data_IF_825555930242
#
_entry.id   IF_825555930242
#
_cell.length_a   1.000
_cell.length_b   1.000
_cell.length_c   1.000
_cell.angle_alpha   90.00
_cell.angle_beta   90.00
_cell.angle_gamma   90.00
#
_symmetry.space_group_name_H-M   'P 1'
#
loop_
_entity.id
_entity.type
_entity.pdbx_description
1 polymer ?
#
# COMPACT_ATOMS: atom_id res chain seq x y z
N UNK A 1 -5.73 -0.57 9.08
CA UNK A 1 -6.46 -0.57 10.41
C UNK A 1 -6.26 1.64 10.58
N UNK A 2 -7.51 2.20 11.06
CA UNK A 2 -7.72 3.12 11.18
C UNK A 2 -6.04 4.56 11.47
N UNK A 3 -6.00 4.08 12.73
CA UNK A 3 -4.98 4.50 13.13
C UNK A 3 -3.41 4.04 12.54
N UNK A 4 -3.60 3.24 11.26
CA UNK A 4 -2.21 3.14 10.56
C UNK A 4 -1.23 1.69 11.30
N UNK A 5 -0.37 2.00 10.80
CA UNK A 5 0.68 1.01 11.31
C UNK A 5 0.83 0.78 12.77
N UNK A 6 1.36 2.05 13.60
CA UNK A 6 1.26 1.94 15.19
C UNK A 6 0.05 0.77 15.44
N UNK A 7 -1.03 1.46 14.94
CA UNK A 7 -2.69 0.67 15.18
C UNK A 7 -2.02 -0.76 15.23
N UNK A 8 -1.61 -1.46 13.86
CA UNK A 8 -1.76 -2.33 13.54
C UNK A 8 -0.61 -3.34 14.20
N UNK A 9 0.43 -2.75 14.46
CA UNK A 9 1.52 -3.31 14.97
C UNK A 9 1.75 -2.91 16.73
N UNK A 10 0.61 -2.64 16.68
CA UNK A 10 1.00 -2.03 18.43
C UNK A 10 1.91 -0.79 19.07
N UNK A 11 2.69 -0.40 18.12
CA UNK A 11 3.81 0.58 18.33
C UNK A 11 3.32 2.10 18.48
N UNK A 12 3.92 2.62 19.36
CA UNK A 12 3.46 4.33 19.66
C UNK A 12 5.70 4.93 18.98
N UNK A 13 4.86 5.80 17.90
CA UNK A 13 5.78 6.29 17.61
C UNK A 13 6.39 7.64 18.03
N UNK A 14 7.71 7.95 18.54
CA UNK A 14 8.00 9.53 18.80
C UNK A 14 7.16 10.85 17.91
N UNK A 15 7.49 10.11 16.89
CA UNK A 15 7.23 11.21 15.26
C UNK A 15 6.55 10.26 14.38
N UNK A 16 5.59 10.33 13.75
CA UNK A 16 4.35 9.67 12.84
C UNK A 16 4.61 10.32 11.62
N UNK A 17 5.05 10.22 10.79
CA UNK A 17 4.50 10.81 9.32
C UNK A 17 3.07 10.33 8.39
N UNK A 18 1.99 10.99 7.75
CA UNK A 18 1.28 10.67 7.27
C UNK A 18 1.08 11.48 5.73
N UNK A 19 0.38 10.71 5.10
CA UNK A 19 0.03 10.86 3.43
C UNK A 19 -0.99 10.07 2.71
N UNK A 20 -0.58 10.36 1.47
CA UNK A 20 -1.53 9.83 0.85
C UNK A 20 -3.11 9.65 1.08
N UNK A 21 -3.89 8.54 0.75
CA UNK A 21 -5.11 8.54 1.22
C UNK A 21 -5.76 9.35 2.40
N UNK A 22 -5.08 9.93 3.15
CA UNK A 22 -5.79 11.08 3.94
C UNK A 22 -6.30 12.04 3.68
N UNK A 23 -5.46 12.43 2.07
CA UNK A 23 -5.55 13.65 1.37
C UNK A 23 -6.57 13.62 1.14
N UNK A 24 -7.26 12.27 0.78
CA UNK A 24 -9.04 11.78 -0.17
C UNK A 24 -8.27 12.25 -1.64
N UNK A 25 -7.32 12.51 -2.14
CA UNK A 25 -6.83 12.72 -3.63
C UNK A 25 -6.04 14.11 -3.85
N UNK A 26 -6.26 14.61 -2.78
CA UNK A 26 -5.72 15.91 -2.56
C UNK A 26 -4.51 16.04 -1.89
N UNK A 27 -3.14 16.99 -2.04
CA UNK A 27 -2.06 16.92 -2.00
C UNK A 27 -2.09 17.91 -0.18
N UNK A 28 -1.99 16.58 0.65
CA UNK A 28 -2.15 16.37 2.06
C UNK A 28 -1.00 15.73 3.05
N UNK A 29 0.05 16.04 3.77
CA UNK A 29 0.60 15.30 4.33
C UNK A 29 0.65 15.90 5.70
N UNK A 30 0.74 14.89 6.79
CA UNK A 30 0.84 15.91 8.21
C UNK A 30 1.61 15.14 8.95
N UNK A 31 2.52 15.58 9.85
CA UNK A 31 3.52 14.75 11.12
C UNK A 31 2.76 15.18 12.37
N UNK A 32 2.59 13.99 13.23
CA UNK A 32 2.21 13.93 14.46
C UNK A 32 3.26 13.72 15.96
N UNK A 33 3.00 13.47 16.59
CA UNK A 33 3.83 13.00 17.88
C UNK A 33 4.00 13.38 18.99
N UNK A 34 5.33 13.70 19.59
CA UNK A 34 5.05 13.98 20.66
C UNK A 34 5.82 15.48 21.13
N UNK A 35 4.73 16.21 21.93
CA UNK A 35 4.31 17.55 21.71
C UNK A 35 5.69 18.35 22.30
N UNK A 36 6.68 17.55 23.07
CA UNK A 36 8.09 18.14 23.11
C UNK A 36 9.12 18.12 22.41
N UNK A 37 8.84 17.21 21.29
CA UNK A 37 9.30 17.22 20.10
C UNK A 37 8.86 17.97 19.13
N UNK A 38 7.41 18.53 18.53
CA UNK A 38 7.10 19.00 17.65
C UNK A 38 6.83 20.69 17.52
N UNK A 39 6.73 20.99 19.39
CA UNK A 39 6.66 22.71 19.92
C UNK A 39 8.49 22.89 19.20
N UNK A 40 9.11 22.39 18.90
CA UNK A 40 10.31 22.83 18.10
C UNK A 40 10.30 22.97 16.72
N UNK A 41 9.00 22.73 16.21
CA UNK A 41 8.40 23.65 14.91
C UNK A 41 7.42 25.02 15.27
N UNK A 42 7.32 25.44 16.81
CA UNK A 42 6.96 26.90 16.93
C UNK A 42 7.60 27.70 17.18
N UNK A 43 7.70 28.72 16.55
CA UNK A 43 8.57 29.89 16.30
C UNK A 43 8.30 30.78 17.50
N UNK A 44 6.69 30.56 18.18
CA UNK A 44 6.80 31.33 19.78
C UNK A 44 7.35 30.49 20.62
N UNK A 45 7.93 29.60 20.47
CA UNK A 45 7.98 29.02 21.43
C UNK A 45 9.72 28.54 21.42
N UNK A 46 10.49 28.57 20.54
CA UNK A 46 11.36 28.37 20.04
C UNK A 46 12.91 29.87 19.64
N UNK A 47 11.77 30.43 19.58
CA UNK A 47 12.49 31.91 18.42
C UNK A 47 13.02 31.51 17.29
N UNK A 48 13.21 32.52 16.15
CA UNK A 48 13.71 32.37 15.15
C UNK A 48 14.72 31.78 14.10
N UNK A 49 15.75 31.78 15.33
CA UNK A 49 17.10 30.80 15.90
C UNK A 49 17.29 29.63 15.79
N UNK A 50 16.72 28.73 16.57
CA UNK A 50 16.55 27.86 17.58
C UNK A 50 15.84 26.64 16.61
N UNK A 51 14.82 26.94 15.88
CA UNK A 51 13.81 26.22 15.86
C UNK A 51 13.38 25.52 14.34
N UNK A 52 12.82 24.26 14.01
CA UNK A 52 12.94 23.44 12.88
C UNK A 52 11.32 24.48 12.25
N UNK A 53 12.08 25.08 10.52
CA UNK A 53 11.26 25.49 10.43
C UNK A 53 10.22 24.91 9.13
N UNK A 54 9.38 24.53 9.60
CA UNK A 54 7.76 24.01 9.04
C UNK A 54 7.42 24.83 7.69
N UNK A 55 7.73 24.61 6.57
CA UNK A 55 7.19 25.35 5.57
C UNK A 55 6.47 24.62 4.22
N UNK A 56 5.63 25.01 3.43
CA UNK A 56 5.52 24.45 2.05
C UNK A 56 4.34 25.64 1.32
N UNK A 57 4.30 25.26 0.01
CA UNK A 57 3.52 26.02 -0.44
C UNK A 57 1.85 25.84 -0.52
N UNK A 58 1.49 24.88 0.16
CA UNK A 58 0.46 23.87 0.15
C UNK A 58 0.21 23.79 1.52
N UNK A 59 1.25 24.34 2.29
CA UNK A 59 0.45 24.11 3.73
C UNK A 59 -0.03 25.02 4.22
N UNK A 60 -1.63 24.50 4.72
CA UNK A 60 -2.92 24.98 5.38
C UNK A 60 -3.96 24.52 4.10
N UNK A 61 -3.39 24.72 2.89
CA UNK A 61 -4.68 24.82 1.99
C UNK A 61 -6.10 23.95 2.30
N UNK A 62 -6.98 25.02 2.25
CA UNK A 62 -8.19 25.22 3.01
C UNK A 62 -8.87 23.64 1.96
N UNK A 63 -8.91 23.92 0.85
CA UNK A 63 -9.46 22.66 -0.09
C UNK A 63 -9.08 20.95 0.30
N UNK A 64 -7.16 21.18 -0.22
CA UNK A 64 -6.90 19.78 0.95
C UNK A 64 -7.42 19.42 2.34
N UNK A 65 -7.46 20.58 2.86
CA UNK A 65 -7.60 19.98 4.34
C UNK A 65 -9.53 20.01 4.56
N UNK A 66 -10.20 20.18 3.81
CA UNK A 66 -11.44 19.51 3.29
C UNK A 66 -11.67 18.64 2.87
N UNK A 67 -10.39 18.28 2.13
CA UNK A 67 -10.51 16.90 1.64
C UNK A 67 -10.04 15.56 2.46
N UNK A 68 -9.13 16.08 3.28
CA UNK A 68 -8.86 15.18 4.00
C UNK A 68 -9.53 14.61 5.62
N UNK A 69 -10.34 16.02 5.55
CA UNK A 69 -11.30 15.69 6.84
C UNK A 69 -12.47 14.65 6.31
N UNK A 70 -13.06 14.83 5.13
CA UNK A 70 -13.89 14.22 4.48
C UNK A 70 -13.59 12.79 4.43
N UNK A 71 -12.30 12.57 3.58
CA UNK A 71 -11.46 10.99 3.88
C UNK A 71 -11.84 10.39 5.24
N UNK A 72 -11.22 11.28 6.11
CA UNK A 72 -11.11 10.36 7.13
C UNK A 72 -12.43 10.18 8.17
N UNK A 73 -13.38 10.88 7.89
CA UNK A 73 -14.72 10.93 8.88
C UNK A 73 -15.41 9.75 7.75
N UNK A 74 -15.26 9.58 6.58
CA UNK A 74 -15.43 8.51 5.76
C UNK A 74 -14.87 6.96 6.22
N UNK A 75 -13.72 7.15 6.08
CA UNK A 75 -12.81 6.15 6.73
C UNK A 75 -13.33 5.44 7.87
N UNK A 76 -13.75 6.56 9.05
CA UNK A 76 -13.70 6.04 10.56
C UNK A 76 -15.29 5.28 10.62
N UNK A 77 -16.07 6.35 9.29
CA UNK A 77 -17.63 5.52 9.61
C UNK A 77 -17.92 4.28 9.26
N UNK A 78 -16.92 4.00 8.08
CA UNK A 78 -17.27 3.04 7.30
C UNK A 78 -16.77 1.72 7.87
N UNK A 79 -15.19 2.02 8.89
CA UNK A 79 -14.44 1.02 9.34
C UNK A 79 -14.31 -0.04 8.73
N UNK A 80 -13.86 0.48 7.00
CA UNK A 80 -13.51 -1.33 6.24
C UNK A 80 -12.61 -2.05 6.60
N UNK A 81 -11.71 -1.53 7.74
CA UNK A 81 -10.44 -2.55 7.41
C UNK A 81 -10.62 -4.18 7.52
N UNK A 82 -11.55 -4.71 8.26
CA UNK A 82 -11.77 -6.19 8.03
C UNK A 82 -11.93 -6.95 7.04
N UNK A 83 -13.28 -5.84 5.84
CA UNK A 83 -13.51 -6.37 4.63
C UNK A 83 -12.08 -6.22 3.77
N UNK A 84 -11.35 -5.13 4.26
CA UNK A 84 -10.33 -5.14 2.93
C UNK A 84 -9.41 -6.29 3.48
N UNK A 85 -9.23 -6.50 4.55
CA UNK A 85 -8.49 -7.65 5.25
C UNK A 85 -8.65 -8.90 4.49
N UNK A 86 -9.51 -9.43 4.78
CA UNK A 86 -10.12 -10.31 4.11
C UNK A 86 -10.13 -10.89 2.71
N UNK A 87 -10.59 -9.40 2.04
CA UNK A 87 -10.27 -9.37 0.41
C UNK A 87 -9.19 -9.77 -0.10
N UNK A 88 -7.84 -9.08 0.48
CA UNK A 88 -6.37 -9.37 0.94
C UNK A 88 -6.03 -10.67 0.86
N UNK A 89 -6.59 -11.74 1.98
CA UNK A 89 -6.52 -12.80 2.19
C UNK A 89 -6.76 -13.68 1.16
N UNK A 90 -8.18 -13.40 0.64
CA UNK A 90 -8.54 -14.33 -0.31
C UNK A 90 -7.91 -13.67 -1.19
N UNK A 91 -7.88 -12.80 -2.46
CA UNK A 91 -6.95 -12.60 -3.24
C UNK A 91 -5.36 -13.00 -3.40
N UNK A 92 -5.42 -13.23 -2.61
CA UNK A 92 -3.34 -13.53 -2.04
C UNK A 92 -3.47 -14.90 -2.70
N UNK A 93 -4.94 -15.63 -1.51
CA UNK A 93 -4.49 -17.33 -1.62
C UNK A 93 -5.12 -17.59 -3.01
N UNK A 94 -5.70 -17.06 -3.49
CA UNK A 94 -6.05 -17.55 -5.51
C UNK A 94 -5.38 -17.39 -5.97
N UNK A 95 -4.88 -16.02 -5.97
CA UNK A 95 -3.25 -16.42 -6.86
C UNK A 95 -2.24 -16.95 -6.56
N UNK A 96 -1.89 -17.16 -5.09
CA UNK A 96 -0.96 -18.38 -5.34
C UNK A 96 -1.42 -19.43 -5.19
N UNK A 97 -2.61 -20.20 -5.33
CA UNK A 97 -2.91 -21.20 -5.76
C UNK A 97 -3.24 -21.40 -7.44
N UNK A 98 -3.20 -19.76 -8.19
CA UNK A 98 -2.98 -20.47 -9.81
C UNK A 98 -0.99 -20.40 -10.08
N UNK A 99 -0.29 -19.22 -9.66
CA UNK A 99 1.16 -19.80 -9.33
C UNK A 99 1.68 -21.35 -9.76
N UNK A 100 1.31 -21.46 -8.54
CA UNK A 100 1.19 -23.22 -8.17
C UNK A 100 0.81 -24.36 -8.87
N UNK A 101 -0.36 -23.64 -9.16
CA UNK A 101 -0.69 -24.92 -10.81
C UNK A 101 0.25 -24.75 -12.14
N UNK A 102 0.31 -23.21 -12.13
CA UNK A 102 1.36 -23.16 -13.47
C UNK A 102 3.25 -23.34 -13.32
N UNK A 103 3.25 -23.92 -12.34
CA UNK A 103 4.48 -24.28 -11.57
C UNK A 103 6.09 -23.08 -11.61
N UNK A 104 5.01 -21.61 -11.56
CA UNK A 104 6.33 -20.38 -12.12
C UNK A 104 7.15 -20.41 -11.26
N UNK A 105 6.99 -21.28 -9.97
CA UNK A 105 8.21 -20.31 -8.78
C UNK A 105 8.03 -18.81 -8.12
N UNK A 106 6.90 -18.50 -8.20
CA UNK A 106 6.25 -17.33 -7.83
C UNK A 106 5.79 -17.33 -6.20
N UNK A 107 6.01 -16.41 -5.40
CA UNK A 107 5.28 -16.21 -4.05
C UNK A 107 4.50 -14.92 -4.40
N UNK A 108 2.95 -14.87 -4.19
CA UNK A 108 2.17 -13.92 -3.61
C UNK A 108 2.55 -13.26 -2.28
N UNK A 109 3.45 -12.28 -1.89
CA UNK A 109 3.57 -11.69 -0.32
C UNK A 109 2.85 -10.65 -0.46
N UNK A 110 2.48 -10.28 1.30
CA UNK A 110 1.89 -9.52 1.34
C UNK A 110 1.02 -9.75 2.86
N UNK A 111 0.58 -8.36 2.96
CA UNK A 111 -0.43 -8.43 4.27
C UNK A 111 -1.57 -7.56 4.01
N UNK A 112 -2.68 -7.86 5.11
CA UNK A 112 -4.00 -6.81 4.83
C UNK A 112 -4.49 -6.74 3.36
N UNK A 113 -4.52 -5.30 2.90
CA UNK A 113 -5.22 -4.98 1.78
C UNK A 113 -3.95 -5.33 0.28
N UNK A 114 -2.67 -5.49 0.70
CA UNK A 114 -2.20 -4.83 0.00
C UNK A 114 -0.95 -6.48 -0.65
N UNK A 115 -0.20 -6.65 -1.66
CA UNK A 115 0.43 -7.65 -1.91
C UNK A 115 1.20 -7.50 -2.93
N UNK A 116 2.10 -8.37 -3.44
CA UNK A 116 2.99 -8.10 -4.27
C UNK A 116 3.60 -9.72 -4.71
N UNK A 117 3.93 -9.94 -6.29
CA UNK A 117 4.75 -10.98 -6.68
C UNK A 117 6.20 -10.85 -6.61
N UNK A 118 6.47 -12.05 -5.60
CA UNK A 118 7.94 -12.74 -5.29
C UNK A 118 8.58 -13.62 -5.99
N UNK A 119 9.62 -13.69 -6.86
CA UNK A 119 10.35 -14.85 -7.17
C UNK A 119 11.04 -15.56 -6.26
N UNK A 120 10.58 -16.86 -6.27
CA UNK A 120 10.99 -17.79 -5.46
C UNK A 120 10.33 -18.47 -4.42
N UNK A 121 10.81 -19.21 -3.62
CA UNK A 121 10.29 -20.63 -2.81
C UNK A 121 9.64 -20.35 -1.40
N UNK A 122 10.23 -18.99 -0.99
CA UNK A 122 9.97 -18.53 0.27
C UNK A 122 9.81 -16.74 0.44
N UNK A 123 9.49 -16.44 1.62
CA UNK A 123 8.99 -14.74 1.55
C UNK A 123 10.59 -14.07 1.68
N UNK A 124 10.64 -13.56 1.50
CA UNK A 124 11.95 -12.89 2.07
C UNK A 124 11.88 -12.36 2.97
N UNK A 125 13.06 -12.40 3.93
CA UNK A 125 13.61 -12.01 5.35
C UNK A 125 13.80 -10.62 5.70
N UNK A 126 14.91 -10.27 4.56
CA UNK A 126 14.90 -9.16 4.75
C UNK A 126 14.98 -8.29 3.32
N UNK A 127 15.74 -7.18 3.19
CA UNK A 127 15.80 -6.52 1.85
C UNK A 127 17.24 -7.02 0.98
N UNK A 128 18.08 -7.73 1.52
CA UNK A 128 19.48 -8.87 1.21
C UNK A 128 18.53 -9.36 0.11
N UNK A 129 17.78 -10.12 0.61
CA UNK A 129 17.20 -11.15 0.05
C UNK A 129 16.16 -10.59 -1.32
N UNK A 130 15.23 -9.44 -0.91
CA UNK A 130 14.89 -8.82 -2.37
C UNK A 130 16.40 -8.59 -3.30
N UNK A 131 17.56 -7.69 -3.14
CA UNK A 131 18.73 -7.63 -3.94
C UNK A 131 19.07 -8.96 -4.75
N UNK A 132 19.03 -10.17 -3.69
CA UNK A 132 19.46 -11.35 -4.72
C UNK A 132 18.48 -11.95 -5.32
N UNK A 133 17.11 -11.62 -5.79
CA UNK A 133 16.40 -11.85 -6.46
C UNK A 133 15.96 -11.50 -7.49
N UNK A 134 16.15 -12.50 -8.63
CA UNK A 134 15.79 -12.46 -10.33
C UNK A 134 14.24 -12.06 -10.48
N UNK A 135 14.02 -10.49 -10.17
CA UNK A 135 12.56 -10.08 -10.30
C UNK A 135 12.16 -9.95 -11.92
N UNK A 136 13.00 -10.31 -12.89
CA UNK A 136 12.57 -10.59 -14.44
C UNK A 136 11.15 -11.04 -14.94
N UNK A 137 11.30 -12.35 -13.78
CA UNK A 137 9.87 -13.37 -13.97
C UNK A 137 8.88 -12.86 -13.58
N UNK A 138 8.61 -11.84 -12.17
CA UNK A 138 7.51 -11.09 -12.08
C UNK A 138 7.73 -10.12 -12.71
N UNK A 139 8.43 -9.17 -13.48
CA UNK A 139 8.33 -8.14 -14.37
C UNK A 139 7.30 -8.44 -15.51
N UNK A 140 8.04 -10.06 -15.87
CA UNK A 140 7.43 -10.11 -17.39
C UNK A 140 5.40 -10.84 -16.86
N UNK A 141 5.33 -11.29 -15.56
CA UNK A 141 4.07 -12.02 -15.33
C UNK A 141 3.14 -10.53 -15.02
N UNK A 142 3.82 -9.58 -14.27
CA UNK A 142 3.19 -8.06 -14.45
C UNK A 142 2.65 -7.50 -15.25
N UNK A 143 3.66 -7.59 -16.36
CA UNK A 143 3.23 -7.19 -17.92
C UNK A 143 2.14 -7.93 -18.98
N UNK A 144 1.89 -9.26 -18.72
CA UNK A 144 1.06 -10.10 -18.86
C UNK A 144 -0.13 -9.96 -18.59
N UNK A 145 0.01 -9.71 -16.65
CA UNK A 145 -1.41 -9.31 -16.51
C UNK A 145 -2.15 -8.18 -16.71
N UNK A 146 -1.36 -7.05 -17.32
CA UNK A 146 -1.49 -5.58 -17.45
C UNK A 146 -2.52 -6.24 -19.32
N UNK A 147 -1.87 -7.11 -19.80
CA UNK A 147 -2.48 -7.33 -21.23
C UNK A 147 -3.80 -7.51 -20.85
N UNK A 148 -4.37 -8.67 -19.92
CA UNK A 148 -5.38 -9.15 -19.55
C UNK A 148 -6.29 -7.85 -18.57
N UNK A 149 -6.00 -6.66 -18.82
CA UNK A 149 -7.07 -5.88 -18.24
C UNK A 149 -6.48 -5.51 -16.71
N UNK A 150 -5.76 -6.24 -15.90
CA UNK A 150 -5.28 -6.04 -15.00
C UNK A 150 -4.18 -4.76 -14.39
N UNK A 151 -4.19 -3.60 -14.62
CA UNK A 151 -3.37 -2.98 -14.45
C UNK A 151 -2.34 -2.60 -13.51
N UNK A 152 -1.07 -3.20 -13.51
CA UNK A 152 -0.11 -2.95 -12.30
C UNK A 152 1.10 -2.14 -12.88
N UNK A 153 2.08 -1.68 -12.17
CA UNK A 153 3.02 -1.45 -12.07
C UNK A 153 3.88 -2.36 -11.93
N UNK A 154 4.65 -3.03 -12.84
CA UNK A 154 6.04 -3.95 -12.71
C UNK A 154 6.87 -4.16 -11.68
N UNK A 155 6.92 -4.85 -10.43
CA UNK A 155 7.87 -5.41 -9.40
C UNK A 155 7.28 -4.45 -8.29
N UNK A 156 6.07 -3.74 -8.27
CA UNK A 156 5.73 -3.26 -6.98
C UNK A 156 4.49 -3.55 -6.00
N UNK A 157 4.28 -3.05 -4.89
CA UNK A 157 3.27 -3.13 -4.48
C UNK A 157 2.12 -2.85 -4.67
N UNK A 158 0.93 -3.72 -4.91
CA UNK A 158 -0.37 -3.74 -5.02
C UNK A 158 -1.46 -3.47 -4.03
N UNK A 159 -2.48 -2.76 -3.84
CA UNK A 159 -3.36 -2.34 -3.16
C UNK A 159 -4.64 -2.64 -3.30
N UNK A 160 -5.50 -2.96 -2.72
CA UNK A 160 -6.85 -3.54 -2.91
C UNK A 160 -7.49 -2.41 -1.99
N UNK A 161 -8.39 -1.20 -2.35
CA UNK A 161 -8.84 -0.04 -1.89
C UNK A 161 -11.08 -0.77 -1.66
N UNK A 162 -11.44 0.25 -0.61
CA UNK A 162 -13.11 -0.30 -0.97
C UNK A 162 -13.88 -0.02 -2.42
N UNK A 163 -13.14 0.52 -3.27
CA UNK A 163 -13.76 0.80 -4.57
C UNK A 163 -13.65 -0.58 -5.11
N UNK A 164 -12.82 -1.62 -4.60
CA UNK A 164 -12.50 -2.96 -5.62
C UNK A 164 -13.86 -4.03 -4.99
N UNK A 165 -14.83 -4.43 -6.00
CA UNK A 165 -15.83 -5.04 -6.27
C UNK A 165 -14.95 -6.42 -5.46
N UNK A 166 -16.46 -7.03 -5.39
CA UNK A 166 -15.86 -8.77 -5.35
C UNK A 166 -15.34 -9.46 -6.42
N UNK A 167 -16.56 -8.71 -7.75
CA UNK A 167 -16.45 -9.11 -9.21
C UNK A 167 -15.26 -8.75 -9.61
N UNK A 168 -14.42 -7.58 -9.12
CA UNK A 168 -13.20 -6.94 -9.83
C UNK A 168 -12.32 -7.99 -9.29
N UNK A 169 -12.04 -8.88 -8.31
CA UNK A 169 -11.33 -9.74 -7.48
C UNK A 169 -10.91 -10.83 -8.09
N UNK A 170 -12.61 -11.23 -8.35
CA UNK A 170 -13.03 -12.45 -9.58
C UNK A 170 -12.42 -12.42 -10.83
N UNK A 171 -12.46 -11.15 -11.74
CA UNK A 171 -12.17 -11.16 -12.80
C UNK A 171 -10.44 -11.04 -12.68
N UNK A 172 -9.96 -10.37 -11.83
CA UNK A 172 -8.47 -10.45 -11.39
C UNK A 172 -7.44 -11.29 -11.39
N UNK A 173 -8.41 -12.80 -10.73
CA UNK A 173 -8.16 -13.84 -10.67
C UNK A 173 -8.20 -14.38 -12.00
N UNK A 174 -9.28 -14.74 -12.44
CA UNK A 174 -9.20 -15.26 -14.18
C UNK A 174 -8.23 -14.63 -14.75
N UNK A 175 -7.65 -13.38 -14.94
CA UNK A 175 -6.92 -12.13 -15.57
C UNK A 175 -5.41 -13.14 -15.43
N UNK A 176 -4.95 -13.57 -14.10
CA UNK A 176 -3.94 -13.85 -13.34
C UNK A 176 -3.57 -15.33 -14.04
N UNK A 177 -4.57 -15.97 -14.39
CA UNK A 177 -4.75 -17.65 -14.83
C UNK A 177 -4.33 -17.44 -16.51
N UNK A 178 -4.99 -16.54 -17.15
CA UNK A 178 -4.98 -15.82 -18.76
C UNK A 178 -3.47 -15.83 -18.65
N UNK A 179 -2.95 -14.62 -18.09
CA UNK A 179 -1.71 -14.14 -17.82
C UNK A 179 -0.13 -15.32 -18.03
N UNK A 180 -0.48 -16.64 -16.84
CA UNK A 180 0.15 -17.01 -16.41
C UNK A 180 0.02 -18.42 -17.99
N UNK A 181 -0.90 -18.72 -18.39
CA UNK A 181 -1.15 -19.48 -19.62
C UNK A 181 -0.20 -18.71 -20.53
N UNK A 182 -0.57 -17.78 -21.13
CA UNK A 182 0.42 -16.76 -22.03
C UNK A 182 1.87 -16.96 -21.57
N UNK A 183 2.61 -16.77 -20.66
CA UNK A 183 3.95 -16.80 -20.56
C UNK A 183 4.51 -18.09 -20.37
N UNK A 184 4.05 -19.46 -20.12
CA UNK A 184 4.03 -20.54 -20.32
C UNK A 184 3.92 -21.34 -21.42
N UNK A 185 3.20 -20.49 -22.48
CA UNK A 185 3.17 -21.45 -23.43
C UNK A 185 3.89 -20.83 -24.96
N UNK A 186 4.65 -20.24 -24.22
CA UNK A 186 5.68 -19.40 -25.38
C UNK A 186 7.26 -19.80 -25.05
#
# INVERSE_FOLDING_TARGET
AYGGAQEAYGVTPDIACYGKVMGGGMALGAVAGREDILLNGNPGVTGDSKGIAISGTLHGNPLSAAAGLACLQTLKDLNPYDDLRAKGDALRSAFQEILDQHGLGIRVIGSESWWQFFPGSHEPFDYADFLASDMSKTELLDLALSREGVFVMPNTRRFISVAHTNEDLEESVLALDAACRAITSG
#
